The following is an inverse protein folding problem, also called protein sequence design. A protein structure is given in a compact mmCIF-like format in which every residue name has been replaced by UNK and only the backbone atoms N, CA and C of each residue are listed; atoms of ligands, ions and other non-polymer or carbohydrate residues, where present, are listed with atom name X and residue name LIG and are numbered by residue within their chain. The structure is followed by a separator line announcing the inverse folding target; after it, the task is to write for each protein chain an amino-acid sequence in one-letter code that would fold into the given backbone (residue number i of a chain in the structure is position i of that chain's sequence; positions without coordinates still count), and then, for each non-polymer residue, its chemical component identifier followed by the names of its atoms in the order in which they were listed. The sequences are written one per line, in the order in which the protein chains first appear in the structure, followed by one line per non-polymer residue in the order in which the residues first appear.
data_IF_986805848009
#
_entry.id   IF_986805848009
#
_cell.length_a   1.000
_cell.length_b   1.000
_cell.length_c   1.000
_cell.angle_alpha   90.00
_cell.angle_beta   90.00
_cell.angle_gamma   90.00
#
_symmetry.space_group_name_H-M   'P 1'
#
loop_
_entity.id
_entity.type
_entity.pdbx_description
1 polymer ?
#
# COMPACT_ATOMS: atom_id res chain seq x y z
N UNK A 1 -7.82 -14.40 4.68
CA UNK A 1 -8.38 -13.92 4.80
C UNK A 1 -8.53 -12.63 4.45
N UNK A 2 -9.44 -12.23 3.91
CA UNK A 2 -9.47 -11.20 3.19
C UNK A 2 -10.32 -9.73 4.22
N UNK A 3 -9.72 -9.73 5.25
CA UNK A 3 -10.12 -8.90 6.16
C UNK A 3 -9.72 -7.53 5.52
N UNK A 4 -8.30 -7.57 5.05
CA UNK A 4 -8.07 -5.94 4.88
C UNK A 4 -8.77 -5.51 3.88
N UNK A 5 -8.68 -7.00 2.49
CA UNK A 5 -9.07 -6.47 1.22
C UNK A 5 -11.22 -6.05 1.24
N UNK A 6 -11.64 -6.74 2.30
CA UNK A 6 -12.94 -6.38 2.61
C UNK A 6 -13.43 -4.76 3.41
N UNK A 7 -11.99 -4.99 3.94
CA UNK A 7 -12.28 -3.55 4.59
C UNK A 7 -12.23 -2.57 3.30
N UNK A 8 -11.08 -2.75 2.67
CA UNK A 8 -10.98 -1.62 1.32
C UNK A 8 -11.71 -1.51 0.69
N UNK A 9 -12.37 -2.70 0.61
CA UNK A 9 -13.73 -2.71 -0.79
C UNK A 9 -14.87 -2.26 -0.18
N UNK A 10 -15.27 -2.29 1.03
CA UNK A 10 -16.12 -2.04 1.52
C UNK A 10 -16.45 -0.15 1.67
N UNK A 11 -14.82 0.09 2.12
CA UNK A 11 -14.63 2.05 2.10
C UNK A 11 -14.98 1.86 0.12
N UNK A 12 -14.47 1.49 -0.65
CA UNK A 12 -14.29 2.16 -1.71
C UNK A 12 -15.70 1.80 -2.64
N UNK A 13 -16.67 1.16 -2.02
CA UNK A 13 -18.03 1.28 -2.48
C UNK A 13 -18.76 2.19 -1.51
N UNK A 14 -18.56 2.33 -0.30
CA UNK A 14 -19.40 3.34 0.02
C UNK A 14 -19.19 4.74 0.09
N UNK A 15 -20.68 5.38 0.05
CA UNK A 15 -20.82 6.81 0.17
C UNK A 15 -19.96 7.65 0.82
N UNK A 16 -20.61 9.27 0.78
CA UNK A 16 -19.99 9.75 1.75
C UNK A 16 -20.07 9.95 3.19
N UNK A 17 -21.43 9.23 3.20
CA UNK A 17 -22.29 9.22 4.59
C UNK A 17 -21.69 7.72 5.19
N UNK A 18 -21.58 6.93 4.47
CA UNK A 18 -21.08 5.42 4.87
C UNK A 18 -19.50 5.40 5.28
N UNK A 19 -18.69 6.44 4.32
CA UNK A 19 -17.15 6.72 4.52
C UNK A 19 -17.11 7.12 6.14
N UNK A 20 -17.54 8.42 6.19
CA UNK A 20 -17.56 8.95 7.50
C UNK A 20 -18.15 8.17 8.26
N UNK A 21 -19.03 7.70 8.49
CA UNK A 21 -19.60 6.26 9.62
C UNK A 21 -18.03 5.14 9.94
N UNK A 22 -17.49 4.75 8.67
CA UNK A 22 -16.44 3.90 8.97
C UNK A 22 -15.09 4.85 9.54
N UNK A 23 -15.47 6.01 9.42
CA UNK A 23 -14.33 6.52 9.95
C UNK A 23 -14.09 6.96 11.17
N UNK A 24 -15.54 7.17 11.47
CA UNK A 24 -15.93 7.27 13.10
C UNK A 24 -15.84 6.22 14.27
N UNK A 25 -16.54 4.61 13.66
CA UNK A 25 -16.48 3.72 14.14
C UNK A 25 -15.08 3.23 14.32
N UNK A 26 -14.10 4.06 13.68
CA UNK A 26 -12.67 2.95 13.89
C UNK A 26 -11.58 4.49 13.95
N UNK A 27 -12.49 5.47 14.77
CA UNK A 27 -11.53 6.30 14.95
C UNK A 27 -10.29 6.21 15.32
N UNK A 28 -10.09 5.96 16.37
CA UNK A 28 -8.62 6.35 17.35
C UNK A 28 -7.67 5.08 16.34
N UNK A 29 -7.91 4.43 15.99
CA UNK A 29 -7.15 3.93 15.08
C UNK A 29 -7.28 3.83 13.49
N UNK A 30 -8.16 4.49 13.32
CA UNK A 30 -8.26 4.61 11.80
C UNK A 30 -6.98 4.63 10.77
N UNK A 31 -6.17 5.99 11.37
CA UNK A 31 -4.84 5.51 11.05
C UNK A 31 -4.06 4.42 11.42
N UNK A 32 -3.93 4.06 12.10
CA UNK A 32 -2.98 2.96 12.08
C UNK A 32 -3.06 1.91 11.40
N UNK A 33 -4.87 1.69 11.27
CA UNK A 33 -5.18 0.59 10.45
C UNK A 33 -4.85 1.36 8.50
N UNK A 34 -4.90 2.00 8.64
CA UNK A 34 -4.60 2.71 7.22
C UNK A 34 -3.09 2.31 6.59
N UNK A 35 -2.05 2.51 7.52
CA UNK A 35 -0.31 2.49 7.51
C UNK A 35 -0.78 0.90 7.83
N UNK A 36 -1.16 0.22 8.63
CA UNK A 36 -0.51 -1.08 8.32
C UNK A 36 -1.56 -1.50 7.11
N UNK A 37 -2.28 -1.33 6.59
CA UNK A 37 -2.60 -1.71 4.94
C UNK A 37 -1.61 -1.45 4.28
N UNK A 38 -1.09 -0.11 3.91
CA UNK A 38 -0.25 -0.19 3.49
C UNK A 38 1.42 -0.65 3.45
N UNK A 39 1.17 -1.25 4.48
CA UNK A 39 2.49 -1.96 4.74
C UNK A 39 2.17 -3.32 4.38
N UNK A 40 1.17 -3.67 4.68
CA UNK A 40 0.80 -5.16 3.89
C UNK A 40 0.51 -5.28 2.19
N UNK A 41 0.44 -3.75 1.66
CA UNK A 41 0.09 -4.11 0.26
C UNK A 41 1.86 -3.82 -0.45
N UNK A 42 2.79 -3.26 0.14
CA UNK A 42 4.10 -2.81 -0.13
C UNK A 42 4.63 -4.20 -0.46
N UNK A 43 3.96 -4.90 1.11
CA UNK A 43 5.59 -6.21 1.05
C UNK A 43 4.94 -6.89 -0.18
N UNK A 44 3.35 -7.14 -0.24
CA UNK A 44 2.71 -8.29 -1.66
C UNK A 44 3.51 -7.36 -2.72
N UNK A 45 3.38 -6.44 -2.95
CA UNK A 45 4.06 -5.91 -4.17
C UNK A 45 5.60 -6.00 -4.43
N UNK A 46 6.53 -6.22 -3.11
CA UNK A 46 7.74 -6.17 -3.28
C UNK A 46 8.13 -7.62 -3.91
N UNK A 47 7.18 -8.50 -2.95
CA UNK A 47 7.16 -10.21 -3.36
C UNK A 47 7.44 -10.15 -5.05
N UNK A 48 5.88 -10.50 -5.60
CA UNK A 48 5.44 -9.90 -6.79
C UNK A 48 6.52 -9.48 -7.58
N UNK A 49 7.18 -8.12 -7.22
CA UNK A 49 8.11 -7.69 -7.97
C UNK A 49 9.42 -8.37 -8.24
N UNK A 50 9.47 -9.01 -6.81
CA UNK A 50 11.01 -10.10 -6.49
C UNK A 50 10.74 -11.41 -7.58
N UNK A 51 9.74 -11.93 -7.01
CA UNK A 51 9.26 -13.20 -7.97
C UNK A 51 9.41 -12.96 -9.66
N UNK A 52 8.94 -11.87 -10.36
CA UNK A 52 9.47 -11.63 -11.87
C UNK A 52 10.49 -11.43 -12.00
N UNK A 53 11.45 -10.71 -11.15
CA UNK A 53 12.77 -10.40 -11.35
C UNK A 53 13.44 -11.94 -11.32
N UNK A 54 13.34 -12.85 -10.78
CA UNK A 54 13.97 -13.79 -10.46
C UNK A 54 13.39 -14.89 -11.85
N UNK A 55 12.25 -14.82 -12.07
CA UNK A 55 11.86 -15.63 -13.35
C UNK A 55 12.79 -15.28 -14.62
N UNK A 56 13.54 -13.75 -14.48
CA UNK A 56 13.74 -13.31 -15.55
C UNK A 56 15.20 -13.67 -15.67
N UNK A 57 15.77 -13.31 -14.54
CA UNK A 57 17.02 -14.17 -14.09
C UNK A 57 17.79 -15.40 -14.23
N UNK A 58 16.49 -16.14 -14.01
CA UNK A 58 16.69 -17.47 -14.75
C UNK A 58 16.53 -17.87 -15.94
N UNK A 59 15.86 -17.50 -16.75
CA UNK A 59 16.30 -17.14 -18.28
C UNK A 59 16.97 -17.18 -18.85
N UNK A 60 17.86 -15.55 -17.94
CA UNK A 60 19.34 -15.51 -18.82
C UNK A 60 19.71 -16.32 -18.55
N UNK A 61 20.07 -16.80 -17.30
CA UNK A 61 21.22 -18.12 -16.65
C UNK A 61 22.35 -17.20 -15.95
N UNK A 62 21.56 -15.85 -15.93
CA UNK A 62 22.69 -15.30 -15.13
C UNK A 62 22.54 -15.29 -13.73
N UNK A 63 24.03 -15.20 -13.10
CA UNK A 63 24.15 -15.35 -11.79
C UNK A 63 24.60 -14.62 -11.14
N UNK A 64 24.57 -13.58 -10.83
CA UNK A 64 25.35 -12.08 -10.40
C UNK A 64 25.84 -12.25 -9.13
N UNK A 65 26.82 -12.24 -8.82
CA UNK A 65 27.30 -12.36 -7.35
C UNK A 65 27.02 -10.89 -7.11
N UNK A 66 25.85 -10.38 -6.89
CA UNK A 66 25.33 -8.91 -6.20
C UNK A 66 25.51 -9.02 -4.86
N UNK A 67 25.18 -10.23 -4.03
CA UNK A 67 25.03 -10.63 -3.03
C UNK A 67 25.83 -9.98 -1.76
N UNK A 68 27.00 -9.81 -2.13
CA UNK A 68 28.06 -9.54 -1.50
C UNK A 68 28.06 -7.70 -1.31
N UNK A 69 27.49 -7.15 -2.29
CA UNK A 69 27.43 -5.42 -2.44
C UNK A 69 26.64 -5.23 -1.22
N UNK A 70 25.34 -6.19 -0.66
CA UNK A 70 24.44 -5.42 -0.01
C UNK A 70 23.80 -6.65 0.88
N UNK A 71 23.20 -6.43 1.90
CA UNK A 71 22.83 -7.45 3.00
C UNK A 71 20.80 -7.18 2.53
N UNK A 72 20.64 -8.85 1.60
CA UNK A 72 19.35 -8.99 1.05
C UNK A 72 18.11 -8.07 1.73
N UNK A 73 18.66 -8.83 3.26
CA UNK A 73 17.32 -8.00 3.77
C UNK A 73 16.97 -6.23 4.01
N UNK A 74 18.46 -5.59 3.89
CA UNK A 74 18.48 -4.41 4.10
C UNK A 74 17.84 -3.61 2.47
N UNK A 75 18.52 -4.46 1.11
CA UNK A 75 17.61 -4.39 0.16
C UNK A 75 15.84 -4.27 0.17
N UNK A 76 15.78 -4.82 0.79
CA UNK A 76 14.12 -5.45 1.24
C UNK A 76 13.36 -4.44 2.36
N UNK A 77 14.10 -4.18 2.69
CA UNK A 77 13.74 -2.64 3.65
C UNK A 77 13.74 -1.76 3.05
N UNK A 78 14.67 -1.26 2.46
CA UNK A 78 15.01 0.00 1.59
C UNK A 78 13.63 -0.21 0.32
N UNK A 79 13.98 -1.29 -0.42
CA UNK A 79 12.25 -1.03 -1.20
C UNK A 79 11.19 -1.42 -0.84
N UNK A 80 10.63 -1.89 0.75
CA UNK A 80 9.64 -1.31 0.86
C UNK A 80 9.33 -0.50 1.51
N UNK A 81 10.29 0.44 1.44
CA UNK A 81 9.72 1.75 2.09
C UNK A 81 9.71 2.75 0.97
N UNK A 82 10.19 2.48 -0.33
CA UNK A 82 10.23 2.95 -1.66
C UNK A 82 8.72 2.65 -2.18
N UNK A 83 7.93 1.91 -1.95
CA UNK A 83 7.03 1.33 -2.28
C UNK A 83 5.84 1.95 -1.33
N UNK A 84 5.98 2.02 -0.60
CA UNK A 84 5.10 2.34 0.90
C UNK A 84 4.84 3.85 0.76
N UNK A 85 5.71 4.76 0.33
CA UNK A 85 5.83 6.24 -0.03
C UNK A 85 5.29 6.29 -1.32
N UNK A 86 5.48 5.18 -2.62
CA UNK A 86 4.87 5.96 -3.66
C UNK A 86 3.30 5.68 -3.02
N UNK A 87 2.59 4.17 -2.62
CA UNK A 87 1.13 4.33 -2.23
C UNK A 87 0.90 5.09 -1.86
N UNK A 88 1.49 6.03 -0.34
CA UNK A 88 1.13 6.65 0.21
C UNK A 88 1.09 8.46 -0.90
N UNK A 89 1.72 8.51 -1.78
CA UNK A 89 1.87 9.54 -2.39
C UNK A 89 0.99 9.28 -3.47
N UNK A 90 -0.05 8.16 -4.01
CA UNK A 90 -0.99 7.99 -4.57
C UNK A 90 -0.03 7.65 -5.93
N UNK A 91 1.36 7.51 -6.49
CA UNK A 91 2.07 7.40 -7.61
C UNK A 91 1.65 5.95 -7.72
N UNK A 92 0.91 5.85 -8.70
CA UNK A 92 0.40 4.15 -8.91
C UNK A 92 1.46 3.86 -9.66
N UNK A 93 1.90 4.66 -10.91
CA UNK A 93 3.24 3.75 -11.59
C UNK A 93 4.19 3.29 -10.94
N UNK A 94 4.87 4.42 -9.84
CA UNK A 94 5.96 3.77 -9.58
C UNK A 94 6.02 2.72 -8.28
N UNK A 95 5.15 2.86 -7.45
CA UNK A 95 4.21 1.44 -6.62
C UNK A 95 4.61 0.34 -7.59
N UNK A 96 3.45 0.25 -8.63
CA UNK A 96 3.13 -0.76 -9.31
C UNK A 96 4.29 -1.14 -10.09
N UNK A 97 5.16 -1.01 -10.03
CA UNK A 97 6.04 -1.55 -11.58
C UNK A 97 6.75 -2.44 -11.29
N UNK A 98 6.49 -3.72 -12.24
CA UNK A 98 7.07 -4.98 -11.93
C UNK A 98 6.39 -5.39 -11.00
N UNK A 99 4.94 -5.27 -10.87
CA UNK A 99 3.95 -5.95 -9.90
C UNK A 99 3.23 -6.44 -10.80
N UNK A 100 2.24 -7.58 -9.98
CA UNK A 100 1.08 -8.22 -11.04
C UNK A 100 -0.11 -7.41 -10.77
N UNK A 101 -1.50 -7.69 -11.28
CA UNK A 101 -2.67 -7.28 -10.89
C UNK A 101 -2.70 -5.80 -11.01
N UNK A 102 -2.44 -4.96 -11.80
CA UNK A 102 -1.95 -3.75 -11.95
C UNK A 102 -3.55 -3.11 -11.44
N UNK A 103 -4.56 -3.49 -11.99
CA UNK A 103 -5.54 -3.13 -11.91
C UNK A 103 -6.12 -3.19 -10.09
N UNK A 104 -5.86 -4.14 -9.88
CA UNK A 104 -6.40 -4.53 -8.43
C UNK A 104 -5.78 -3.55 -7.62
N UNK A 105 -4.16 -3.88 -7.77
CA UNK A 105 -3.62 -2.75 -6.72
C UNK A 105 -4.04 -1.08 -6.73
N UNK A 106 -4.18 -0.89 -8.00
CA UNK A 106 -4.24 0.48 -8.75
C UNK A 106 -5.58 0.79 -7.20
N UNK A 107 -6.27 0.10 -7.55
CA UNK A 107 -7.47 0.18 -6.65
C UNK A 107 -7.41 0.75 -5.51
N UNK A 108 -6.78 -0.85 -4.83
CA UNK A 108 -6.58 -0.55 -3.09
C UNK A 108 -5.66 1.14 -2.97
N UNK A 109 -4.70 1.29 -3.85
CA UNK A 109 -3.84 2.46 -3.90
C UNK A 109 -4.43 3.59 -3.78
N UNK A 110 -5.44 3.93 -4.89
CA UNK A 110 -6.52 5.18 -4.24
C UNK A 110 -7.27 4.75 -3.03
N UNK A 111 -7.80 3.72 -2.91
CA UNK A 111 -8.95 3.64 -2.10
C UNK A 111 -8.22 4.26 -0.62
N UNK A 112 -6.84 4.03 -0.78
CA UNK A 112 -6.15 3.89 0.86
C UNK A 112 -5.37 5.54 0.71
N UNK A 113 -5.42 6.22 -0.16
CA UNK A 113 -4.97 7.26 -0.22
C UNK A 113 -6.37 8.46 0.28
N UNK A 114 -7.66 7.94 -0.66
CA UNK A 114 -8.82 8.53 -0.30
C UNK A 114 -9.19 8.36 1.53
N UNK A 115 -9.03 7.22 1.93
CA UNK A 115 -9.11 7.26 3.55
C UNK A 115 -8.10 7.95 4.00
N UNK A 116 -6.69 8.25 3.97
CA UNK A 116 -6.16 9.50 4.85
C UNK A 116 -6.43 10.65 4.41
N UNK A 117 -6.87 11.15 3.15
CA UNK A 117 -7.24 12.54 2.83
C UNK A 117 -8.79 12.71 3.68
N UNK A 118 -9.34 11.56 3.73
CA UNK A 118 -10.83 11.48 4.57
C UNK A 118 -10.39 11.77 5.72
N UNK A 119 -9.77 11.11 6.39
CA UNK A 119 -9.31 11.26 7.67
C UNK A 119 -8.80 12.70 8.30
N UNK A 120 -7.54 13.11 7.51
CA UNK A 120 -7.01 14.75 7.68
C UNK A 120 -8.44 15.27 7.42
N UNK A 121 -9.31 15.84 7.00
CA UNK A 121 -10.34 16.49 6.59
C UNK A 121 -11.49 16.48 7.79
N UNK A 122 -11.87 15.53 8.06
CA UNK A 122 -12.58 15.15 9.53
C UNK A 122 -11.68 15.30 10.56
N UNK A 123 -10.46 15.69 10.66
CA UNK A 123 -9.76 15.53 12.09
C UNK A 123 -9.49 17.38 12.06
N UNK A 124 -9.46 17.89 10.92
CA UNK A 124 -9.29 19.31 10.65
C UNK A 124 -10.89 19.68 11.00
N UNK A 125 -11.83 19.60 10.70
CA UNK A 125 -13.06 20.05 11.16
C UNK A 125 -13.34 19.91 12.72
N UNK A 126 -13.16 18.64 12.89
CA UNK A 126 -12.92 18.43 15.14
C UNK A 126 -11.64 19.62 15.31
N UNK A 127 -11.02 19.95 14.49
CA UNK A 127 -9.92 20.89 15.17
C UNK A 127 -10.98 21.95 15.24
N UNK A 128 -11.56 22.84 14.68
CA UNK A 128 -12.29 23.71 14.16
C UNK A 128 -13.47 24.15 15.21
N UNK A 129 -13.98 22.73 15.73
CA UNK A 129 -15.44 22.91 16.34
C UNK A 129 -14.77 23.20 18.01
N UNK A 130 -13.06 23.04 18.03
CA UNK A 130 -13.05 23.55 19.54
C UNK A 130 -12.79 24.53 19.74
#
# INVERSE_FOLDING_TARGET
MGSREEFIKKYADADVNGRLEIILKNYPRFMQMVDGYEQCLSIIIRNEREYNRSRKGEDLGVRVQTSRLSNPTERQAIENVFIQEAIRAGDVEAALKGADDYEKHAVEIKTLVNMREDYQILTNQFLFLE
#
